data_IF_142279817815
#
_entry.id   IF_142279817815
#
_cell.length_a   1.000
_cell.length_b   1.000
_cell.length_c   1.000
_cell.angle_alpha   90.00
_cell.angle_beta   90.00
_cell.angle_gamma   90.00
#
_symmetry.space_group_name_H-M   'P 1'
#
loop_
_entity.id
_entity.type
_entity.pdbx_description
1 polymer ?
#
# COMPACT_ATOMS: atom_id res chain seq x y z
N UNK A 1 -7.12 -14.38 5.91
CA UNK A 1 -6.37 -13.16 4.78
C UNK A 1 -7.46 -11.67 4.63
N UNK A 2 -6.79 -10.58 5.04
CA UNK A 2 -7.79 -9.49 4.99
C UNK A 2 -8.04 -8.97 3.54
N UNK A 3 -9.05 -8.68 3.52
CA UNK A 3 -9.56 -7.99 1.50
C UNK A 3 -8.13 -7.25 1.57
N UNK A 4 -7.64 -6.90 0.40
CA UNK A 4 -6.85 -5.54 0.03
C UNK A 4 -8.29 -4.70 -0.82
N UNK A 5 -8.87 -3.50 -0.40
CA UNK A 5 -9.53 -2.47 -1.68
C UNK A 5 -8.69 -1.15 -1.32
N UNK A 6 -8.89 -0.42 -2.39
CA UNK A 6 -8.20 0.89 -2.91
C UNK A 6 -9.31 1.59 -2.72
N UNK A 7 -8.88 3.07 -1.83
CA UNK A 7 -9.36 4.10 -2.29
C UNK A 7 -9.89 4.84 -3.33
N UNK A 8 -10.30 5.33 -3.98
CA UNK A 8 -10.51 6.38 -4.89
C UNK A 8 -9.55 6.75 -5.13
N UNK A 9 -8.62 7.92 -4.44
CA UNK A 9 -7.48 8.36 -5.06
C UNK A 9 -6.47 7.33 -4.89
N UNK A 10 -6.34 6.21 -4.33
CA UNK A 10 -5.61 5.28 -4.60
C UNK A 10 -5.73 4.65 -5.88
N UNK A 11 -6.87 3.97 -6.11
CA UNK A 11 -7.09 3.22 -7.65
C UNK A 11 -6.49 4.16 -8.65
N UNK A 12 -6.89 5.75 -8.73
CA UNK A 12 -6.49 6.22 -9.52
C UNK A 12 -4.96 6.19 -9.72
N UNK A 13 -4.46 6.58 -8.89
CA UNK A 13 -2.51 6.28 -8.55
C UNK A 13 -2.08 5.21 -9.53
N UNK A 14 -2.73 4.11 -9.09
CA UNK A 14 -2.34 2.62 -9.30
C UNK A 14 -2.69 2.62 -10.80
N UNK A 15 -3.14 2.82 -11.35
CA UNK A 15 -3.91 2.91 -12.96
C UNK A 15 -2.66 3.43 -13.99
N UNK A 16 -1.74 4.63 -12.95
CA UNK A 16 -1.09 5.23 -13.87
C UNK A 16 0.26 4.72 -13.68
N UNK A 17 0.14 3.47 -12.78
CA UNK A 17 1.93 3.03 -12.70
C UNK A 17 1.56 1.55 -13.92
N UNK A 18 2.94 1.71 -14.06
CA UNK A 18 3.09 0.43 -15.59
C UNK A 18 2.73 -0.59 -14.76
N UNK A 19 2.57 -1.77 -15.77
CA UNK A 19 2.48 -2.90 -15.10
C UNK A 19 3.36 -3.69 -14.38
N UNK A 20 4.47 -3.26 -14.78
CA UNK A 20 5.62 -3.98 -14.10
C UNK A 20 5.71 -3.45 -12.95
N UNK A 21 5.39 -2.16 -12.49
CA UNK A 21 5.37 -1.49 -10.94
C UNK A 21 4.36 -2.39 -10.49
N UNK A 22 3.08 -2.41 -10.63
CA UNK A 22 1.85 -2.76 -10.08
C UNK A 22 2.27 -4.10 -9.94
N UNK A 23 2.85 -4.94 -11.06
CA UNK A 23 3.10 -6.64 -10.75
C UNK A 23 4.47 -6.92 -9.92
N UNK A 24 5.02 -5.87 -8.72
CA UNK A 24 5.82 -6.49 -7.90
C UNK A 24 5.36 -5.70 -6.68
N UNK A 25 4.19 -4.94 -6.61
CA UNK A 25 3.43 -4.35 -5.32
C UNK A 25 2.68 -5.31 -5.27
N UNK A 26 1.47 -5.73 -6.02
CA UNK A 26 0.12 -6.58 -5.69
C UNK A 26 0.77 -7.51 -4.85
N UNK A 27 2.01 -8.77 -5.00
CA UNK A 27 2.23 -9.43 -4.64
C UNK A 27 2.77 -9.23 -2.68
N UNK A 28 3.34 -8.04 -2.57
CA UNK A 28 3.76 -7.80 -1.69
C UNK A 28 2.53 -6.86 -0.80
N UNK A 29 1.34 -6.62 -1.31
CA UNK A 29 0.34 -6.22 -0.53
C UNK A 29 -0.13 -7.51 -0.20
N UNK A 30 -0.79 -8.56 -0.94
CA UNK A 30 -0.98 -9.75 -1.03
C UNK A 30 -0.72 -10.32 0.64
N UNK A 31 0.81 -10.74 0.67
CA UNK A 31 1.57 -11.16 1.43
C UNK A 31 1.17 -10.31 2.71
N UNK A 32 1.58 -9.27 3.23
CA UNK A 32 1.11 -8.41 4.12
C UNK A 32 -0.38 -8.84 4.42
N UNK A 33 -1.64 -8.99 3.67
CA UNK A 33 -2.58 -9.06 3.68
C UNK A 33 -3.40 -10.58 4.53
N UNK A 34 -2.43 -11.41 4.22
CA UNK A 34 -2.51 -12.75 4.11
C UNK A 34 -1.28 -13.00 5.69
N UNK A 35 -0.53 -12.61 5.84
CA UNK A 35 0.70 -12.97 7.02
C UNK A 35 1.27 -12.32 7.81
N UNK A 36 1.02 -10.48 7.14
CA UNK A 36 1.54 -9.59 8.00
C UNK A 36 2.96 -9.43 7.77
N UNK A 37 3.90 -9.87 6.56
CA UNK A 37 5.05 -9.75 6.35
C UNK A 37 4.91 -8.34 5.31
N UNK A 38 6.26 -7.90 5.46
CA UNK A 38 6.60 -6.75 4.91
C UNK A 38 7.12 -5.73 5.95
N UNK A 39 8.17 -5.17 4.92
CA UNK A 39 8.65 -3.73 5.49
C UNK A 39 7.52 -2.30 5.87
N UNK A 40 6.85 -2.51 6.97
CA UNK A 40 5.96 -1.61 6.92
C UNK A 40 6.30 -0.71 8.21
N UNK A 41 5.82 0.38 8.25
CA UNK A 41 5.94 1.32 9.76
C UNK A 41 4.90 2.09 9.85
N UNK A 42 4.69 2.39 11.10
CA UNK A 42 3.37 3.51 11.58
C UNK A 42 3.74 4.94 11.09
N UNK A 43 2.64 5.22 10.97
CA UNK A 43 2.48 6.84 10.22
C UNK A 43 3.03 8.03 11.47
N UNK A 44 3.70 8.93 11.42
CA UNK A 44 3.60 10.24 12.42
C UNK A 44 2.79 10.42 12.14
N UNK A 45 1.86 11.30 13.49
CA UNK A 45 1.21 11.88 13.55
C UNK A 45 -0.63 11.95 12.78
N UNK A 46 -0.77 10.95 12.19
CA UNK A 46 -1.76 10.32 11.99
C UNK A 46 -2.35 8.39 11.75
N UNK A 47 -3.27 8.07 11.51
CA UNK A 47 -3.45 6.76 11.64
C UNK A 47 -3.02 6.11 10.23
N UNK A 48 -2.54 4.97 10.53
CA UNK A 48 -2.29 4.50 9.02
C UNK A 48 -0.62 3.83 8.61
N UNK A 49 -0.63 3.08 8.05
CA UNK A 49 0.84 2.78 7.74
C UNK A 49 1.84 2.66 6.53
N UNK A 50 2.94 2.77 6.48
CA UNK A 50 3.55 2.80 5.10
C UNK A 50 3.95 1.60 4.66
N UNK A 51 4.01 0.90 3.84
CA UNK A 51 4.69 -0.24 3.37
C UNK A 51 5.61 0.26 1.97
N UNK A 52 6.96 0.00 2.48
CA UNK A 52 7.93 0.05 1.03
C UNK A 52 8.33 -0.89 0.86
N UNK A 53 8.13 -0.92 -0.76
CA UNK A 53 8.32 -1.71 -1.97
C UNK A 53 9.67 -1.14 -2.42
N UNK A 54 10.90 -1.30 -2.76
CA UNK A 54 11.88 -0.83 -3.61
C UNK A 54 11.83 0.91 -3.60
N UNK A 55 11.21 1.43 -4.36
CA UNK A 55 11.31 3.02 -4.92
C UNK A 55 9.28 3.63 -4.39
N UNK A 56 9.12 2.39 -4.49
CA UNK A 56 7.54 2.88 -4.02
C UNK A 56 6.74 2.68 -2.74
N UNK A 57 6.13 3.61 -2.20
CA UNK A 57 5.35 3.76 -0.85
C UNK A 57 4.09 3.18 -1.44
N UNK A 58 3.36 2.59 -0.25
CA UNK A 58 1.96 2.45 0.14
C UNK A 58 1.65 2.79 1.33
N UNK A 59 0.34 3.55 1.06
CA UNK A 59 -0.21 4.21 2.46
C UNK A 59 -1.31 3.30 2.69
N UNK A 60 -1.61 2.26 4.02
CA UNK A 60 -2.90 1.88 3.91
C UNK A 60 -3.27 1.78 5.28
N UNK A 61 -4.43 1.76 5.63
CA UNK A 61 -4.97 1.77 7.30
C UNK A 61 -5.94 0.00 6.89
N UNK A 62 -6.05 -0.40 7.81
CA UNK A 62 -6.33 -1.60 8.63
C UNK A 62 -7.11 -1.82 9.45
N UNK A 63 -8.31 -2.91 9.74
CA UNK A 63 -8.77 -3.40 10.42
C UNK A 63 -8.73 -5.41 10.57
N UNK A 64 -9.61 -5.67 11.47
CA UNK A 64 -9.26 -7.22 11.77
C UNK A 64 -9.56 -8.05 10.15
N UNK A 65 -10.38 -7.06 8.70
CA UNK A 65 -10.81 -8.48 8.05
C UNK A 65 -10.57 -6.93 6.56
N UNK A 66 -10.19 -6.11 6.66
CA UNK A 66 -9.49 -5.06 5.25
C UNK A 66 -8.42 -4.51 5.43
N UNK A 67 -7.44 -4.20 4.63
CA UNK A 67 -6.66 -3.62 4.29
C UNK A 67 -6.80 -2.77 3.54
N UNK A 68 -6.86 -1.17 3.14
CA UNK A 68 -7.59 -0.16 2.30
C UNK A 68 -6.29 0.40 1.91
N UNK A 69 -5.76 0.50 0.57
CA UNK A 69 -5.06 1.69 0.33
C UNK A 69 -5.49 2.84 0.03
N UNK A 70 -4.72 3.82 0.76
CA UNK A 70 -5.34 5.17 0.61
C UNK A 70 -4.62 6.07 -0.36
N UNK A 71 -2.83 5.53 -0.32
CA UNK A 71 -2.14 6.49 -1.48
C UNK A 71 -1.22 5.14 -1.86
N UNK A 72 -0.40 5.27 -3.07
CA UNK A 72 0.06 4.59 -3.48
C UNK A 72 0.82 5.00 -4.53
N UNK A 73 2.63 5.19 -4.48
CA UNK A 73 3.21 6.05 -5.52
C UNK A 73 4.92 5.90 -5.66
N UNK A 74 5.20 6.91 -6.32
CA UNK A 74 6.94 6.76 -5.89
C UNK A 74 7.34 7.29 -4.94
N UNK A 75 8.25 7.23 -4.04
CA UNK A 75 8.60 7.81 -2.44
C UNK A 75 8.98 8.95 -2.72
N UNK A 76 9.10 9.62 -4.19
CA UNK A 76 8.98 11.18 -4.15
C UNK A 76 7.96 11.84 -3.97
N UNK A 77 6.69 11.18 -4.50
CA UNK A 77 5.75 11.42 -4.18
C UNK A 77 4.45 11.11 -3.31
N UNK A 78 4.93 9.94 -2.33
CA UNK A 78 4.65 9.83 -1.10
C UNK A 78 4.74 10.03 -0.04
N UNK A 79 4.91 11.25 0.60
CA UNK A 79 5.22 11.16 1.95
C UNK A 79 4.35 10.94 2.70
N UNK A 80 5.18 10.39 4.07
CA UNK A 80 4.00 9.97 5.16
C UNK A 80 4.55 11.25 6.54
#
# INVERSE_FOLDING_TARGET
MKAVVFASAAARQWIKLTAAVRGRIMPKLEAYASAGTGDVKRLRGRAGCRLRIGDHRVIFVEDAKTMTVVAVGHRREICD
#
